data_IF_805792973637
#
_entry.id   IF_805792973637
#
_cell.length_a   1.000
_cell.length_b   1.000
_cell.length_c   1.000
_cell.angle_alpha   90.00
_cell.angle_beta   90.00
_cell.angle_gamma   90.00
#
_symmetry.space_group_name_H-M   'P 1'
#
loop_
_entity.id
_entity.type
_entity.pdbx_description
1 polymer ?
#
# COMPACT_ATOMS: atom_id res chain seq x y z
N UNK A 1 33.59 1.40 -14.79
CA UNK A 1 32.82 2.85 -15.04
C UNK A 1 32.48 3.29 -13.82
N UNK A 2 32.92 4.05 -13.16
CA UNK A 2 32.08 4.31 -11.88
C UNK A 2 30.84 5.82 -12.10
N UNK A 3 29.55 5.73 -11.74
CA UNK A 3 29.01 6.98 -11.84
C UNK A 3 29.16 7.57 -10.76
N UNK A 4 29.66 8.78 -10.31
CA UNK A 4 29.26 9.81 -9.21
C UNK A 4 28.36 10.19 -9.54
N UNK A 5 27.45 10.41 -8.32
CA UNK A 5 26.23 11.72 -7.63
C UNK A 5 26.46 12.41 -7.18
N UNK A 6 26.49 13.65 -8.00
CA UNK A 6 26.51 15.25 -7.04
C UNK A 6 24.82 15.36 -6.74
N UNK A 7 25.15 16.10 -5.46
CA UNK A 7 23.81 16.62 -4.99
C UNK A 7 23.61 17.99 -5.13
N UNK A 8 22.79 18.64 -5.79
CA UNK A 8 22.39 19.53 -5.37
C UNK A 8 21.32 20.70 -5.71
N UNK A 9 20.61 21.26 -4.55
CA UNK A 9 19.24 22.27 -4.64
C UNK A 9 19.86 23.07 -4.76
N UNK A 10 18.39 23.80 -5.54
CA UNK A 10 18.41 25.62 -5.45
C UNK A 10 16.99 25.82 -6.00
N UNK A 11 16.27 27.18 -4.72
CA UNK A 11 15.55 27.60 -5.38
C UNK A 11 15.26 28.63 -5.81
N UNK A 12 13.61 29.12 -6.58
CA UNK A 12 13.79 30.08 -7.15
C UNK A 12 12.26 30.77 -7.65
N UNK A 13 11.42 31.06 -6.77
CA UNK A 13 10.90 32.61 -7.29
C UNK A 13 10.61 33.20 -7.72
N UNK A 14 9.20 33.67 -7.85
CA UNK A 14 8.58 34.80 -8.66
C UNK A 14 8.49 34.93 -10.07
N UNK A 15 6.91 35.32 -10.08
CA UNK A 15 6.34 36.48 -10.93
C UNK A 15 5.01 36.78 -10.37
N UNK A 16 5.16 37.87 -10.64
CA UNK A 16 3.88 38.40 -10.01
C UNK A 16 3.25 38.82 -11.56
N UNK A 17 1.78 39.19 -11.49
CA UNK A 17 1.24 39.27 -12.69
C UNK A 17 0.15 40.07 -12.15
N UNK A 18 -0.16 41.72 -12.95
CA UNK A 18 -0.67 42.52 -12.69
C UNK A 18 -1.60 42.70 -13.45
N UNK A 19 -3.00 42.62 -13.18
CA UNK A 19 -4.03 43.57 -14.24
C UNK A 19 -5.22 44.18 -13.30
N UNK A 20 -5.18 45.74 -12.99
CA UNK A 20 -5.82 46.03 -13.97
C UNK A 20 -6.87 46.45 -14.20
N UNK A 21 -7.95 47.66 -13.57
CA UNK A 21 -9.11 47.90 -13.38
C UNK A 21 -9.64 48.64 -14.36
N UNK A 22 -11.05 49.04 -14.48
CA UNK A 22 -11.86 49.69 -15.15
C UNK A 22 -13.17 50.06 -14.68
N UNK A 23 -13.17 50.97 -13.31
CA UNK A 23 -14.28 52.31 -13.77
C UNK A 23 -15.49 52.36 -14.04
N UNK A 24 -16.20 53.01 -13.21
CA UNK A 24 -17.65 53.64 -13.63
C UNK A 24 -18.88 52.77 -13.32
N UNK A 25 -19.85 53.37 -12.49
CA UNK A 25 -21.01 53.70 -12.20
C UNK A 25 -21.90 54.33 -11.11
N UNK A 26 -21.96 55.34 -11.04
CA UNK A 26 -22.23 56.61 -10.09
C UNK A 26 -23.78 56.26 -9.53
N UNK A 27 -23.90 56.98 -8.67
CA UNK A 27 -25.19 57.60 -7.55
C UNK A 27 -25.86 56.89 -6.58
N UNK A 28 -25.77 56.63 -5.21
CA UNK A 28 -26.99 57.10 -4.58
C UNK A 28 -26.54 58.23 -3.48
N UNK A 29 -27.29 58.78 -3.33
CA UNK A 29 -27.03 60.21 -2.19
C UNK A 29 -27.82 59.51 -1.30
N UNK A 30 -27.56 59.80 0.31
CA UNK A 30 -28.41 59.44 1.30
C UNK A 30 -27.08 59.60 2.67
N UNK A 31 -26.91 60.37 3.12
CA UNK A 31 -26.29 60.71 3.90
C UNK A 31 -27.27 60.10 5.04
N UNK A 32 -26.45 59.88 6.41
CA UNK A 32 -27.06 59.70 7.77
C UNK A 32 -25.80 59.24 8.45
N UNK A 33 -25.04 59.90 9.00
CA UNK A 33 -24.05 58.80 10.07
C UNK A 33 -24.34 58.66 11.03
N UNK A 34 -24.08 57.59 11.71
CA UNK A 34 -24.03 56.47 12.93
C UNK A 34 -22.59 56.49 13.26
N UNK A 35 -21.86 57.12 13.78
CA UNK A 35 -20.23 57.21 14.34
C UNK A 35 -20.44 56.07 15.56
N UNK A 36 -20.42 54.74 15.38
CA UNK A 36 -19.66 54.17 16.47
C UNK A 36 -18.48 53.98 16.52
N UNK A 37 -17.42 54.44 17.74
CA UNK A 37 -16.05 54.21 17.03
C UNK A 37 -15.69 52.91 17.78
N UNK A 38 -15.12 52.22 16.40
CA UNK A 38 -13.51 52.00 16.46
C UNK A 38 -13.08 51.21 17.91
N UNK A 39 -13.20 50.20 17.90
CA UNK A 39 -11.64 48.99 18.63
C UNK A 39 -12.02 47.88 17.30
N UNK A 40 -11.52 47.69 16.53
CA UNK A 40 -9.86 47.24 16.56
C UNK A 40 -10.02 46.33 17.72
N UNK A 41 -9.65 44.80 17.32
CA UNK A 41 -9.87 43.78 16.04
C UNK A 41 -9.34 42.24 16.44
N UNK A 42 -9.92 41.43 15.06
CA UNK A 42 -8.60 40.27 14.98
C UNK A 42 -9.06 39.64 16.01
N UNK A 43 -9.96 38.29 15.93
CA UNK A 43 -10.01 37.03 16.07
C UNK A 43 -11.02 36.50 15.08
N UNK A 44 -10.70 35.23 14.13
CA UNK A 44 -10.15 34.16 13.82
C UNK A 44 -10.99 33.17 13.66
N UNK A 45 -11.71 33.55 12.29
CA UNK A 45 -12.48 32.29 11.41
C UNK A 45 -11.49 31.42 11.65
N UNK A 46 -11.16 30.33 12.57
CA UNK A 46 -10.11 29.21 12.63
C UNK A 46 -11.59 27.76 12.87
N UNK A 47 -12.27 27.65 12.26
CA UNK A 47 -12.91 26.53 12.26
C UNK A 47 -12.40 25.22 10.81
N UNK A 48 -11.35 25.16 10.44
CA UNK A 48 -10.70 24.72 9.12
C UNK A 48 -10.79 23.30 9.60
N UNK A 49 -12.06 22.05 9.07
CA UNK A 49 -11.85 20.83 8.57
C UNK A 49 -10.94 19.92 9.52
N UNK A 50 -11.43 19.52 10.47
CA UNK A 50 -10.39 18.42 10.32
C UNK A 50 -11.52 17.01 10.67
N UNK A 51 -11.02 16.63 9.25
CA UNK A 51 -11.41 15.51 9.17
C UNK A 51 -10.50 14.45 7.83
N UNK A 52 -9.74 14.43 8.69
CA UNK A 52 -8.77 12.73 8.59
C UNK A 52 -9.25 11.65 10.33
N UNK A 53 -10.16 10.88 9.52
CA UNK A 53 -10.78 10.03 10.08
C UNK A 53 -9.66 9.25 8.79
N UNK A 54 -8.69 8.67 9.13
CA UNK A 54 -7.54 6.99 8.13
C UNK A 54 -8.71 6.12 8.97
N UNK A 55 -9.78 5.65 8.13
CA UNK A 55 -10.05 3.81 8.65
C UNK A 55 -9.00 3.33 8.65
N UNK A 56 -8.89 2.72 9.81
CA UNK A 56 -7.92 1.11 10.38
C UNK A 56 -8.31 -0.25 9.64
N UNK A 57 -9.17 0.08 8.42
CA UNK A 57 -9.55 -1.21 7.75
C UNK A 57 -8.41 -2.35 7.35
N UNK A 58 -8.67 -3.14 6.92
CA UNK A 58 -7.76 -4.26 6.10
C UNK A 58 -7.09 -3.81 5.12
N UNK A 59 -5.89 -3.69 5.12
CA UNK A 59 -4.93 -3.62 3.71
C UNK A 59 -5.46 -4.71 2.60
N UNK A 60 -6.07 -3.98 1.27
CA UNK A 60 -6.16 -5.31 0.29
C UNK A 60 -5.18 -5.00 -0.35
N UNK A 61 -4.48 -5.84 -1.41
CA UNK A 61 -3.49 -5.34 -2.44
C UNK A 61 -3.75 -6.59 -3.59
N UNK A 62 -3.94 -6.64 -5.04
CA UNK A 62 -3.74 -7.88 -6.05
C UNK A 62 -1.95 -7.83 -6.40
N UNK A 63 -1.20 -9.04 -6.00
CA UNK A 63 -0.35 -9.28 -6.82
C UNK A 63 -0.42 -10.31 -7.93
N UNK A 64 0.09 -9.66 -9.48
CA UNK A 64 0.26 -10.35 -10.33
C UNK A 64 1.13 -11.80 -10.32
N UNK A 65 0.87 -12.77 -10.56
CA UNK A 65 2.01 -14.04 -10.69
C UNK A 65 3.16 -13.87 -11.83
N UNK A 66 4.46 -14.53 -11.17
CA UNK A 66 5.96 -14.16 -12.40
C UNK A 66 5.80 -14.42 -13.56
N UNK A 67 6.63 -14.78 -14.43
CA UNK A 67 7.05 -15.19 -15.41
C UNK A 67 6.35 -16.81 -15.54
N UNK A 68 6.72 -17.79 -13.96
CA UNK A 68 6.65 -19.39 -14.16
C UNK A 68 5.00 -19.30 -13.80
N UNK A 69 4.34 -18.25 -13.56
CA UNK A 69 3.38 -19.03 -13.63
C UNK A 69 1.80 -17.47 -13.69
N UNK A 70 2.17 -16.93 -14.92
CA UNK A 70 1.50 -14.80 -15.37
C UNK A 70 0.29 -15.45 -15.33
N UNK A 71 -0.69 -16.61 -15.29
CA UNK A 71 -1.78 -16.17 -15.25
C UNK A 71 -2.49 -15.87 -13.81
N UNK A 72 -1.29 -16.34 -12.70
CA UNK A 72 -1.96 -16.53 -10.99
C UNK A 72 -2.16 -15.02 -10.60
N UNK A 73 -3.19 -14.69 -10.21
CA UNK A 73 -3.50 -13.65 -9.21
C UNK A 73 -3.51 -13.22 -7.31
N UNK A 74 -2.86 -12.80 -7.06
CA UNK A 74 -2.95 -13.31 -5.27
C UNK A 74 -3.58 -11.87 -4.65
N UNK A 75 -4.89 -12.01 -4.20
CA UNK A 75 -5.65 -11.11 -3.40
C UNK A 75 -4.94 -11.69 -1.91
N UNK A 76 -4.08 -10.54 -1.64
CA UNK A 76 -3.66 -10.37 -0.17
C UNK A 76 -4.35 -9.76 0.78
N UNK A 77 -5.18 -9.92 1.89
CA UNK A 77 -5.78 -9.08 3.06
C UNK A 77 -4.91 -8.90 4.37
N UNK A 78 -4.61 -7.98 4.44
CA UNK A 78 -3.75 -8.14 5.58
C UNK A 78 -4.30 -6.63 6.81
N UNK A 79 -4.78 -7.22 7.85
CA UNK A 79 -5.26 -6.69 8.76
C UNK A 79 -4.07 -6.11 10.05
N UNK A 80 -3.74 -4.89 9.76
CA UNK A 80 -2.47 -4.68 10.74
C UNK A 80 -2.83 -4.24 11.75
N UNK A 81 -2.75 -4.64 12.90
CA UNK A 81 -2.84 -4.38 14.61
C UNK A 81 -1.28 -3.46 14.76
N UNK A 82 -1.40 -2.42 14.71
CA UNK A 82 -0.17 -1.26 14.61
C UNK A 82 0.02 -1.29 16.46
N UNK A 83 -0.70 -1.49 17.25
CA UNK A 83 -0.99 -1.73 18.70
C UNK A 83 0.39 -3.00 19.13
N UNK A 84 -0.12 -3.88 18.56
CA UNK A 84 0.36 -5.37 18.75
C UNK A 84 1.33 -5.69 17.81
N UNK A 85 2.06 -4.91 17.26
CA UNK A 85 2.98 -4.41 15.90
C UNK A 85 2.49 -6.36 15.31
N UNK A 86 1.49 -6.74 15.00
CA UNK A 86 1.08 -8.01 14.27
C UNK A 86 0.57 -7.61 12.97
N UNK A 87 0.24 -8.27 12.21
CA UNK A 87 -0.95 -8.43 10.96
C UNK A 87 -1.42 -9.92 10.81
N UNK A 88 -2.64 -9.80 10.61
CA UNK A 88 -3.62 -11.07 10.46
C UNK A 88 -3.63 -11.19 8.82
N UNK A 89 -3.06 -12.01 8.31
CA UNK A 89 -2.89 -11.87 7.24
C UNK A 89 -3.87 -13.28 6.30
N UNK A 90 -4.76 -12.87 5.38
CA UNK A 90 -5.71 -13.99 4.26
C UNK A 90 -4.66 -13.52 2.89
N UNK A 91 -4.25 -14.68 2.01
CA UNK A 91 -4.30 -14.61 0.86
C UNK A 91 -5.17 -15.61 0.16
N UNK A 92 -5.63 -15.16 -1.04
CA UNK A 92 -6.73 -15.75 -1.83
C UNK A 92 -5.40 -15.78 -3.66
N UNK A 93 -5.16 -17.15 -4.01
CA UNK A 93 -4.84 -16.74 -5.30
C UNK A 93 -5.95 -17.66 -6.40
N UNK A 94 -6.18 -16.78 -7.12
CA UNK A 94 -7.15 -17.55 -8.17
C UNK A 94 -5.37 -18.17 -9.75
N UNK A 95 -6.17 -18.31 -10.64
CA UNK A 95 -5.84 -19.15 -11.89
C UNK A 95 -4.72 -19.60 -12.06
N UNK A 96 -4.34 -20.19 -10.27
CA UNK A 96 -3.09 -21.39 -10.35
C UNK A 96 -2.74 -22.17 -10.55
N UNK A 97 -1.99 -22.19 -11.92
CA UNK A 97 -1.27 -23.34 -12.75
C UNK A 97 -1.15 -24.73 -11.40
N UNK A 98 -1.44 -25.61 -11.68
CA UNK A 98 -0.84 -26.91 -10.86
C UNK A 98 0.70 -27.04 -10.86
N UNK A 99 0.83 -27.36 -9.69
CA UNK A 99 2.36 -27.06 -8.62
C UNK A 99 3.37 -28.13 -9.62
N UNK A 100 2.98 -28.92 -10.36
CA UNK A 100 3.94 -29.58 -10.63
C UNK A 100 4.34 -29.71 -12.34
N UNK A 101 2.98 -28.32 -12.67
CA UNK A 101 3.75 -27.91 -14.13
C UNK A 101 4.69 -26.73 -13.71
N UNK A 102 4.65 -26.10 -12.65
CA UNK A 102 5.62 -24.97 -11.89
C UNK A 102 7.06 -25.65 -12.11
N UNK A 103 7.12 -26.35 -11.17
CA UNK A 103 8.31 -26.67 -10.67
C UNK A 103 7.82 -28.54 -10.89
N UNK A 104 9.32 -29.27 -11.19
CA UNK A 104 9.40 -30.57 -11.04
C UNK A 104 9.10 -31.52 -10.08
N UNK A 105 7.98 -32.02 -9.76
CA UNK A 105 7.47 -32.75 -8.66
C UNK A 105 6.75 -31.86 -7.68
N UNK A 106 6.60 -30.95 -7.58
CA UNK A 106 6.06 -29.60 -7.04
C UNK A 106 4.24 -30.20 -6.28
N UNK A 107 3.92 -30.11 -5.64
CA UNK A 107 3.08 -30.64 -4.89
C UNK A 107 2.06 -29.51 -3.86
N UNK A 108 2.82 -28.36 -3.19
CA UNK A 108 2.39 -27.92 -2.07
C UNK A 108 2.45 -26.41 -2.96
N UNK A 109 1.53 -25.45 -2.42
CA UNK A 109 2.16 -23.90 -2.79
C UNK A 109 2.60 -23.60 -1.01
N UNK A 110 3.33 -23.00 -0.98
CA UNK A 110 3.57 -22.66 0.29
C UNK A 110 3.90 -20.90 0.96
N UNK A 111 3.46 -20.10 1.87
CA UNK A 111 3.49 -19.39 1.64
C UNK A 111 4.90 -18.42 2.41
N UNK A 112 5.46 -17.65 2.50
CA UNK A 112 6.16 -17.59 3.44
C UNK A 112 6.55 -15.82 3.51
N UNK A 113 7.62 -15.63 4.57
CA UNK A 113 7.29 -14.06 5.18
C UNK A 113 8.79 -13.81 5.35
N UNK A 114 9.23 -12.65 5.45
CA UNK A 114 10.49 -11.94 5.92
C UNK A 114 10.24 -10.49 6.17
N UNK A 115 10.91 -9.96 7.51
CA UNK A 115 10.85 -8.78 7.97
C UNK A 115 11.58 -7.77 6.77
N UNK A 116 12.46 -8.16 6.34
CA UNK A 116 13.18 -7.61 5.66
C UNK A 116 13.92 -7.96 4.30
N UNK A 117 14.34 -7.68 3.47
CA UNK A 117 15.42 -8.53 1.98
C UNK A 117 16.74 -8.87 2.83
N UNK A 118 17.15 -8.62 3.70
CA UNK A 118 18.36 -9.52 4.60
C UNK A 118 18.34 -10.27 5.35
N UNK A 119 16.85 -10.82 5.73
CA UNK A 119 16.26 -11.44 6.78
C UNK A 119 15.70 -12.98 6.38
N UNK A 120 16.33 -14.16 6.81
CA UNK A 120 15.85 -15.11 6.31
C UNK A 120 14.41 -15.28 6.33
N UNK A 121 13.77 -15.93 5.20
CA UNK A 121 12.51 -16.76 4.66
C UNK A 121 11.87 -17.66 5.87
N UNK A 122 10.65 -16.99 6.82
CA UNK A 122 9.69 -17.74 7.36
C UNK A 122 8.68 -18.38 6.63
N UNK A 123 8.51 -19.92 6.73
CA UNK A 123 7.26 -20.53 6.68
C UNK A 123 5.80 -19.48 6.85
N UNK A 124 4.55 -19.19 6.58
CA UNK A 124 3.49 -19.10 7.68
C UNK A 124 2.46 -19.69 7.43
N UNK A 125 2.61 -20.72 6.21
CA UNK A 125 1.36 -21.65 6.19
C UNK A 125 1.75 -22.51 4.46
N UNK A 126 0.65 -23.14 4.13
CA UNK A 126 0.56 -23.96 2.48
C UNK A 126 -0.81 -23.73 2.57
N UNK A 127 -0.73 -22.82 0.68
CA UNK A 127 -2.17 -22.72 0.60
C UNK A 127 -2.85 -24.14 0.67
N UNK A 128 -4.25 -24.46 0.76
CA UNK A 128 -5.47 -25.24 0.09
C UNK A 128 -5.69 -25.11 -0.77
N UNK A 129 -4.90 -25.91 -2.39
CA UNK A 129 -5.10 -26.05 -3.67
C UNK A 129 -6.25 -26.62 -3.71
N UNK A 130 -7.13 -26.26 -4.77
CA UNK A 130 -8.14 -26.56 -5.26
C UNK A 130 -7.47 -27.19 -6.64
N UNK A 131 -7.41 -28.23 -7.67
CA UNK A 131 -7.33 -28.69 -8.54
C UNK A 131 -8.19 -28.01 -9.87
N UNK A 132 -9.31 -28.43 -9.30
CA UNK A 132 -10.34 -27.40 -10.28
C UNK A 132 -10.88 -26.62 -10.51
N UNK A 133 -10.78 -25.37 -9.47
CA UNK A 133 -11.14 -24.06 -9.33
C UNK A 133 -9.81 -23.68 -9.68
N UNK A 134 -8.76 -24.47 -9.83
CA UNK A 134 -7.44 -23.63 -9.74
C UNK A 134 -7.10 -22.85 -8.47
N UNK A 135 -7.71 -22.71 -7.92
CA UNK A 135 -7.64 -21.52 -6.69
C UNK A 135 -6.91 -22.09 -5.34
N UNK A 136 -5.97 -21.38 -4.29
CA UNK A 136 -5.40 -21.58 -3.60
C UNK A 136 -5.58 -20.79 -2.80
N UNK A 137 -5.72 -21.18 -1.01
CA UNK A 137 -6.42 -20.36 -0.08
C UNK A 137 -5.45 -20.44 1.32
N UNK A 138 -4.81 -19.35 1.56
CA UNK A 138 -4.34 -19.49 2.92
C UNK A 138 -5.57 -18.90 3.90
N UNK A 139 -5.88 -20.39 4.85
CA UNK A 139 -6.54 -19.21 6.20
C UNK A 139 -5.93 -18.38 6.80
N UNK A 140 -6.82 -17.46 7.31
CA UNK A 140 -6.66 -16.30 8.18
C UNK A 140 -5.40 -16.63 9.04
N UNK A 141 -3.97 -16.12 9.21
CA UNK A 141 -3.40 -16.62 10.19
C UNK A 141 -2.23 -15.00 10.92
N UNK A 142 -2.10 -15.38 11.88
CA UNK A 142 -1.37 -13.87 12.58
C UNK A 142 0.50 -13.98 12.40
N UNK A 143 0.77 -12.93 11.65
CA UNK A 143 2.35 -13.01 11.11
C UNK A 143 2.54 -12.01 12.30
N UNK A 144 4.12 -12.04 13.04
CA UNK A 144 4.28 -11.46 14.15
C UNK A 144 5.15 -10.06 13.75
N UNK A 145 4.61 -9.32 12.38
CA UNK A 145 5.28 -8.71 12.13
C UNK A 145 4.17 -7.30 11.00
N UNK A 146 4.50 -5.98 11.41
CA UNK A 146 3.25 -5.25 10.75
C UNK A 146 4.09 -5.09 9.08
N UNK A 147 4.91 -4.82 9.21
CA UNK A 147 5.46 -4.79 7.91
C UNK A 147 6.66 -5.59 7.58
N UNK A 148 6.47 -6.53 6.37
CA UNK A 148 7.25 -7.43 5.94
C UNK A 148 7.20 -8.00 4.08
N UNK A 149 8.05 -8.52 3.97
CA UNK A 149 7.51 -9.21 2.19
C UNK A 149 7.10 -10.37 2.37
N UNK A 150 6.17 -10.46 1.58
CA UNK A 150 5.76 -11.74 0.78
C UNK A 150 5.94 -12.47 -0.37
N UNK A 151 5.76 -13.92 0.02
CA UNK A 151 6.66 -14.68 -1.20
C UNK A 151 5.30 -16.00 -1.23
N UNK A 152 5.30 -16.39 -3.10
CA UNK A 152 4.58 -17.93 -2.70
C UNK A 152 5.26 -18.47 -4.01
N UNK A 153 5.71 -19.94 -3.22
CA UNK A 153 6.33 -20.88 -3.99
C UNK A 153 5.65 -22.12 -4.27
N UNK A 154 5.64 -22.71 -5.17
CA UNK A 154 5.54 -23.96 -5.49
C UNK A 154 6.77 -25.30 -5.30
N UNK A 155 6.70 -26.23 -3.90
CA UNK A 155 7.22 -26.82 -3.49
C UNK A 155 6.77 -28.31 -3.19
N UNK A 156 8.14 -28.25 -3.58
CA UNK A 156 7.72 -30.93 -3.35
C UNK A 156 7.20 -30.67 -2.37
N UNK A 157 7.26 -30.68 -0.74
CA UNK A 157 7.39 -30.65 0.38
C UNK A 157 6.20 -29.65 0.99
N UNK A 158 5.23 -29.69 2.07
CA UNK A 158 4.42 -28.70 2.60
C UNK A 158 5.63 -28.29 3.81
N UNK A 159 6.53 -28.25 4.27
CA UNK A 159 7.31 -28.09 5.33
C UNK A 159 8.73 -27.82 4.77
N UNK A 160 9.06 -27.23 3.77
CA UNK A 160 10.66 -26.77 3.53
C UNK A 160 11.22 -26.05 4.45
N UNK A 161 12.19 -26.32 4.56
CA UNK A 161 13.35 -25.52 5.45
C UNK A 161 13.29 -23.98 5.08
N UNK A 162 13.17 -23.84 3.54
CA UNK A 162 13.32 -22.16 2.50
C UNK A 162 12.50 -22.49 1.58
N UNK A 163 12.47 -21.43 0.83
CA UNK A 163 11.71 -21.36 -0.32
C UNK A 163 12.55 -21.86 -1.60
N UNK A 164 12.14 -22.20 -2.81
CA UNK A 164 12.65 -22.96 -3.64
C UNK A 164 12.57 -21.43 -4.68
N UNK A 165 13.20 -21.79 -5.81
CA UNK A 165 13.65 -20.99 -6.58
C UNK A 165 11.90 -20.64 -7.59
N UNK A 166 11.10 -21.65 -7.36
CA UNK A 166 9.74 -21.68 -8.09
C UNK A 166 8.76 -20.82 -7.59
N UNK A 167 9.04 -19.36 -7.44
CA UNK A 167 8.21 -18.12 -7.15
C UNK A 167 6.58 -18.23 -8.34
N UNK A 168 5.87 -18.33 -8.18
CA UNK A 168 4.27 -17.98 -8.28
C UNK A 168 3.95 -16.85 -8.28
N UNK A 169 4.04 -16.09 -7.06
CA UNK A 169 3.98 -15.04 -6.40
C UNK A 169 5.25 -14.21 -6.00
N UNK A 170 5.81 -12.92 -6.41
CA UNK A 170 7.30 -12.35 -6.27
C UNK A 170 6.83 -12.21 -4.83
N UNK A 171 8.21 -11.79 -4.38
CA UNK A 171 8.02 -10.83 -3.39
C UNK A 171 7.07 -9.49 -3.30
N UNK A 172 6.04 -9.19 -2.41
CA UNK A 172 5.34 -8.54 -2.26
C UNK A 172 5.57 -7.65 -1.12
N UNK A 173 5.54 -6.69 -1.04
CA UNK A 173 5.76 -5.79 0.26
C UNK A 173 3.76 -6.14 1.19
N UNK A 174 3.67 -6.08 1.91
CA UNK A 174 2.70 -6.11 3.30
C UNK A 174 3.29 -5.18 4.38
N UNK A 175 2.28 -3.90 4.83
CA UNK A 175 2.70 -3.42 5.55
C UNK A 175 2.55 -1.73 5.03
#
# INVERSE_FOLDING_TARGET
MPFILDSRIERGSGAVVKQKGDRGGDMKRGDTGRRVGRRIGLTLSLLASMALSGCGGPSEQTVRGTQLAPGADAHITADIDSDASTTRLAVDVAHLSPPERIESGGQHFVVWQRPSSESPWRRVGVLDYDPDTRKGRLAEMTVPHANFELLITAERQGNPRSPSAAAVIGPASVG
#
